data_IF_647182896591
#
_entry.id   IF_647182896591
#
_cell.length_a   1.000
_cell.length_b   1.000
_cell.length_c   1.000
_cell.angle_alpha   90.00
_cell.angle_beta   90.00
_cell.angle_gamma   90.00
#
_symmetry.space_group_name_H-M   'P 1'
#
loop_
_entity.id
_entity.type
_entity.pdbx_description
1 polymer ?
#
# COMPACT_ATOMS: atom_id res chain seq x y z
N UNK A 1 -13.43 -8.55 -10.91
CA UNK A 1 -13.47 -7.13 -10.31
C UNK A 1 -12.29 -7.04 -9.43
N UNK A 2 -11.47 -6.16 -9.54
CA UNK A 2 -10.40 -6.62 -8.41
C UNK A 2 -10.48 -5.31 -7.38
N UNK A 3 -10.59 -5.81 -6.11
CA UNK A 3 -10.15 -4.50 -4.96
C UNK A 3 -8.75 -4.84 -4.29
N UNK A 4 -8.50 -3.76 -4.37
CA UNK A 4 -6.75 -3.25 -4.19
C UNK A 4 -6.76 -2.72 -2.85
N UNK A 5 -6.59 -3.02 -1.29
CA UNK A 5 -6.74 -2.11 -0.65
C UNK A 5 -5.32 -1.98 0.16
N UNK A 6 -4.42 -0.63 -0.12
CA UNK A 6 -2.98 -0.33 0.42
C UNK A 6 -3.50 0.32 1.32
N UNK A 7 -2.92 0.08 2.45
CA UNK A 7 -2.77 0.29 4.45
C UNK A 7 -1.37 1.07 3.81
N UNK A 8 -0.83 2.46 4.32
CA UNK A 8 0.11 3.05 4.86
C UNK A 8 -0.16 3.94 6.24
N UNK A 9 1.11 4.08 6.05
CA UNK A 9 1.17 5.45 7.56
C UNK A 9 0.97 6.56 7.36
N UNK A 10 -0.17 7.05 8.20
CA UNK A 10 -0.49 8.76 8.04
C UNK A 10 0.41 9.16 8.16
N UNK A 11 0.56 10.28 7.05
CA UNK A 11 1.60 11.33 6.57
C UNK A 11 2.51 10.85 6.19
N UNK A 12 3.03 9.67 5.71
CA UNK A 12 4.10 9.08 5.31
C UNK A 12 4.06 9.24 3.53
N UNK A 13 3.13 9.26 3.15
CA UNK A 13 3.17 9.78 1.39
C UNK A 13 3.05 11.04 1.41
N UNK A 14 2.92 11.85 0.49
CA UNK A 14 2.20 12.97 -0.49
C UNK A 14 1.02 12.09 -1.04
N UNK A 15 0.54 13.53 -1.20
CA UNK A 15 -0.74 12.96 -2.13
C UNK A 15 -0.14 12.49 -3.80
N UNK A 16 0.81 13.53 -4.52
CA UNK A 16 1.11 12.42 -5.75
C UNK A 16 1.78 11.13 -5.90
N UNK A 17 2.63 11.34 -4.58
CA UNK A 17 2.60 9.71 -4.27
C UNK A 17 1.94 8.66 -4.40
N UNK A 18 0.90 8.95 -3.73
CA UNK A 18 -0.58 8.51 -3.57
C UNK A 18 -0.81 8.08 -4.57
N UNK A 19 -1.24 8.80 -5.50
CA UNK A 19 -1.51 8.94 -6.92
C UNK A 19 -1.19 8.22 -7.75
N UNK A 20 0.27 8.05 -7.65
CA UNK A 20 1.23 7.77 -8.84
C UNK A 20 0.88 6.17 -8.57
N UNK A 21 1.21 5.80 -6.89
CA UNK A 21 1.07 4.04 -6.30
C UNK A 21 -0.39 3.56 -6.56
N UNK A 22 -1.69 3.98 -6.67
CA UNK A 22 -2.99 3.61 -6.77
C UNK A 22 -2.98 3.26 -8.53
N UNK A 23 -2.52 4.25 -9.31
CA UNK A 23 -2.41 4.13 -10.99
C UNK A 23 -1.47 2.71 -10.82
N UNK A 24 -0.52 2.13 -10.73
CA UNK A 24 1.03 1.61 -11.07
C UNK A 24 0.06 0.64 -10.40
N UNK A 25 -0.21 0.35 -9.67
CA UNK A 25 -0.58 -1.29 -8.86
C UNK A 25 -1.86 -1.28 -9.37
N UNK A 26 -3.11 -0.44 -9.79
CA UNK A 26 -4.29 -1.00 -10.46
C UNK A 26 -3.52 -1.56 -12.03
N UNK A 27 -2.93 -0.73 -13.03
CA UNK A 27 -2.23 -1.28 -14.43
C UNK A 27 -2.09 -2.48 -13.74
N UNK A 28 -1.22 -2.58 -13.00
CA UNK A 28 -0.34 -3.80 -12.88
C UNK A 28 -0.96 -5.37 -12.67
N UNK A 29 -2.29 -5.01 -11.57
CA UNK A 29 -2.90 -6.15 -11.45
C UNK A 29 -3.79 -6.58 -12.57
N UNK A 30 -4.51 -4.67 -13.16
CA UNK A 30 -6.02 -5.45 -13.95
C UNK A 30 -4.80 -5.95 -15.19
N UNK A 31 -3.53 -6.14 -15.60
CA UNK A 31 -2.89 -7.05 -16.43
C UNK A 31 -2.30 -8.26 -16.19
N UNK A 32 -2.18 -8.56 -14.78
CA UNK A 32 -1.95 -9.94 -14.58
C UNK A 32 -3.46 -10.38 -14.62
N UNK A 33 -4.62 -10.06 -14.15
CA UNK A 33 -6.05 -10.61 -14.33
C UNK A 33 -6.65 -10.55 -15.56
N UNK A 34 -6.43 -9.94 -16.62
CA UNK A 34 -6.71 -9.94 -17.66
C UNK A 34 -6.06 -10.80 -18.69
N UNK A 35 -5.08 -11.21 -18.56
CA UNK A 35 -4.51 -12.14 -19.81
C UNK A 35 -5.31 -13.65 -20.23
N UNK A 36 -5.30 -13.85 -21.38
CA UNK A 36 -3.83 -12.35 -22.34
C UNK A 36 -5.21 -11.43 -23.12
N UNK A 37 -6.26 -10.85 -22.28
CA UNK A 37 -6.88 -9.28 -23.40
C UNK A 37 -5.88 -8.52 -22.68
N UNK A 38 -6.26 -7.55 -23.48
CA UNK A 38 -5.39 -6.22 -22.64
C UNK A 38 -6.32 -5.58 -21.20
N UNK A 39 -5.38 -5.01 -20.62
CA UNK A 39 -5.77 -4.70 -19.70
C UNK A 39 -6.75 -3.51 -19.42
N UNK A 40 -7.16 -2.91 -20.21
CA UNK A 40 -7.79 -2.22 -20.29
C UNK A 40 -9.56 -2.12 -20.39
N UNK A 41 -9.59 -3.84 -20.49
CA UNK A 41 -11.12 -4.35 -20.30
C UNK A 41 -11.27 -4.40 -18.97
N UNK A 42 -10.07 -4.46 -18.13
CA UNK A 42 -10.57 -4.52 -16.59
C UNK A 42 -10.44 -3.26 -16.12
N UNK A 43 -9.23 -2.51 -16.41
CA UNK A 43 -8.61 -1.61 -15.60
C UNK A 43 -10.42 -0.15 -15.39
N UNK A 44 -11.13 -0.04 -15.92
CA UNK A 44 -12.36 0.78 -15.48
C UNK A 44 -13.01 -0.22 -14.61
N UNK A 45 -12.99 -0.99 -14.19
CA UNK A 45 -13.59 -2.20 -12.88
C UNK A 45 -12.81 -2.43 -11.71
N UNK A 46 -11.17 -1.24 -12.18
CA UNK A 46 -10.07 -2.00 -11.02
C UNK A 46 -10.21 -0.92 -9.85
N UNK A 47 -10.50 -1.18 -8.46
CA UNK A 47 -10.68 -0.65 -7.33
C UNK A 47 -9.74 -0.73 -6.80
N UNK A 48 -8.62 0.60 -6.57
CA UNK A 48 -7.59 0.66 -5.60
C UNK A 48 -7.52 1.60 -4.15
N UNK A 49 -8.43 1.28 -3.22
CA UNK A 49 -8.38 2.03 -2.21
C UNK A 49 -7.00 2.16 -1.39
N UNK A 50 -6.45 3.67 -1.16
CA UNK A 50 -5.48 3.88 -0.14
C UNK A 50 -5.83 4.07 1.32
N UNK A 51 -5.58 3.65 2.26
CA UNK A 51 -6.22 4.05 3.45
C UNK A 51 -4.33 4.45 4.60
N UNK A 52 -5.18 5.63 4.80
CA UNK A 52 -4.18 5.78 5.85
C UNK A 52 -3.78 6.02 7.36
N UNK A 53 -3.28 5.30 7.92
CA UNK A 53 -3.50 4.46 9.08
C UNK A 53 -2.43 5.13 10.17
N UNK A 54 -3.04 5.21 11.69
CA UNK A 54 -2.35 5.83 12.53
C UNK A 54 -1.54 4.83 12.99
N UNK A 55 -0.25 5.20 13.42
CA UNK A 55 1.22 4.14 13.71
C UNK A 55 0.38 3.52 15.08
N UNK A 56 -0.31 3.36 15.80
CA UNK A 56 -1.21 2.53 17.01
C UNK A 56 -1.60 1.64 16.54
N UNK A 57 -2.06 1.60 15.04
CA UNK A 57 -2.61 0.99 14.87
C UNK A 57 -2.06 -0.98 13.84
N UNK A 58 -0.85 -0.02 13.83
CA UNK A 58 0.26 -1.17 13.31
C UNK A 58 0.88 -2.13 13.85
N UNK A 59 1.22 -3.14 13.91
CA UNK A 59 2.19 -3.77 14.80
C UNK A 59 3.05 -4.37 13.60
N UNK A 60 4.46 -3.87 14.48
CA UNK A 60 5.27 -4.76 13.38
C UNK A 60 6.32 -5.15 14.74
N UNK A 61 6.26 -7.15 14.46
CA UNK A 61 7.32 -7.85 15.24
C UNK A 61 6.61 -8.01 16.70
N UNK A 62 5.41 -7.74 17.12
CA UNK A 62 4.71 -7.67 17.90
C UNK A 62 4.49 -6.64 18.94
N UNK A 63 5.29 -5.42 18.37
CA UNK A 63 5.36 -4.44 19.28
C UNK A 63 4.27 -3.14 18.35
N UNK A 64 4.02 -2.50 18.95
CA UNK A 64 3.37 -0.87 18.46
C UNK A 64 4.12 -0.35 17.30
N UNK A 65 3.88 0.35 16.12
CA UNK A 65 5.20 1.32 15.30
C UNK A 65 5.04 2.61 15.87
N UNK A 66 6.06 2.48 16.87
CA UNK A 66 6.60 3.67 17.63
C UNK A 66 7.23 4.89 16.41
N UNK A 67 7.10 6.07 17.09
CA UNK A 67 7.89 6.74 15.78
C UNK A 67 9.58 6.61 15.66
N UNK A 68 10.03 5.82 16.68
CA UNK A 68 11.33 5.57 16.95
C UNK A 68 11.56 4.36 15.99
N UNK A 69 10.65 3.62 15.92
CA UNK A 69 10.84 2.28 14.64
C UNK A 69 10.75 2.65 13.43
N UNK A 70 9.61 3.51 12.90
CA UNK A 70 9.48 4.32 11.91
C UNK A 70 10.87 5.20 11.57
N UNK A 71 11.34 5.79 12.60
CA UNK A 71 12.62 6.49 11.85
C UNK A 71 14.15 5.31 11.64
N UNK A 72 13.98 4.05 12.47
CA UNK A 72 14.72 3.26 11.60
C UNK A 72 14.75 2.52 10.83
N UNK A 73 13.22 2.27 10.99
CA UNK A 73 12.64 1.99 9.78
C UNK A 73 13.17 2.95 8.31
N UNK A 74 12.87 4.08 7.70
CA UNK A 74 13.53 5.38 7.13
C UNK A 74 14.70 5.43 6.62
N UNK A 75 15.53 5.12 8.04
CA UNK A 75 17.08 4.82 8.28
C UNK A 75 17.79 3.29 7.02
N UNK A 76 16.76 2.62 6.55
CA UNK A 76 16.64 1.43 6.33
C UNK A 76 18.09 0.31 7.47
N UNK A 77 17.54 0.72 8.96
CA UNK A 77 18.42 -0.12 9.51
C UNK A 77 17.23 -1.30 9.79
N UNK A 78 15.76 -0.93 10.11
CA UNK A 78 14.97 -2.44 10.07
C UNK A 78 14.69 -2.68 9.13
N UNK A 79 14.29 -3.86 8.92
CA UNK A 79 13.40 -4.87 8.01
C UNK A 79 12.27 -4.46 9.03
N UNK A 80 10.78 -4.27 8.83
CA UNK A 80 9.24 -4.21 9.17
C UNK A 80 8.15 -5.49 8.55
N UNK A 81 8.36 -6.45 9.12
CA UNK A 81 7.19 -7.64 8.68
C UNK A 81 5.98 -6.89 9.75
N UNK A 82 4.97 -5.98 9.15
CA UNK A 82 4.16 -5.80 9.74
C UNK A 82 3.21 -6.60 9.23
N UNK A 83 2.19 -7.19 10.49
CA UNK A 83 1.00 -7.66 10.95
C UNK A 83 -0.48 -6.75 10.68
N UNK A 84 -1.33 -6.70 10.79
CA UNK A 84 -3.01 -6.25 10.65
C UNK A 84 -2.84 -7.00 12.46
N UNK A 85 -3.61 -6.13 13.24
CA UNK A 85 -3.99 -6.33 14.65
C UNK A 85 -5.51 -7.09 14.36
#
# INVERSE_FOLDING_TARGET
MPVITIQVLKGSLDKECINEMAKRVSEVVAEIECRPSPKENLLPFTYCIVEEVDSEHFIANGEPLTPEVLQAARTGKLHLTVEQA
#
